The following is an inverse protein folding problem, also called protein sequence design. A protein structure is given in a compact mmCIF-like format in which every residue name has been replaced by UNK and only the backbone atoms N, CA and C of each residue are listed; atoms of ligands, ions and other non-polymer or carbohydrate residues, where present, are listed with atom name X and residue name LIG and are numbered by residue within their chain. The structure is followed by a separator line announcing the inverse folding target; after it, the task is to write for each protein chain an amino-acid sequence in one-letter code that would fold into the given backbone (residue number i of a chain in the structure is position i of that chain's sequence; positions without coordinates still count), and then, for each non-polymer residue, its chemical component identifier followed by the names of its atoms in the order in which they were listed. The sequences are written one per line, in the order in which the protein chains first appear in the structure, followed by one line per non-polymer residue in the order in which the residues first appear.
data_IF_562144682491
#
_entry.id   IF_562144682491
#
_cell.length_a   1.000
_cell.length_b   1.000
_cell.length_c   1.000
_cell.angle_alpha   90.00
_cell.angle_beta   90.00
_cell.angle_gamma   90.00
#
_symmetry.space_group_name_H-M   'P 1'
#
loop_
_entity.id
_entity.type
_entity.pdbx_description
1 polymer ?
#
# COMPACT_ATOMS: atom_id res chain seq x y z
N UNK A 1 -7.79 -8.08 12.73
CA UNK A 1 -8.17 -6.40 12.74
C UNK A 1 -8.35 -6.50 11.76
N UNK A 2 -7.43 -6.06 10.56
CA UNK A 2 -7.59 -5.24 8.90
C UNK A 2 -8.69 -5.90 8.19
N UNK A 3 -8.37 -7.57 8.37
CA UNK A 3 -9.50 -8.20 7.69
C UNK A 3 -10.60 -8.17 8.07
N UNK A 4 -11.18 -8.11 9.49
CA UNK A 4 -12.08 -8.09 9.79
C UNK A 4 -13.06 -7.05 9.47
N UNK A 5 -12.13 -5.78 9.57
CA UNK A 5 -12.63 -4.32 8.74
C UNK A 5 -12.94 -4.55 7.34
N UNK A 6 -12.50 -5.07 6.75
CA UNK A 6 -12.47 -5.34 5.55
C UNK A 6 -14.05 -5.96 5.16
N UNK A 7 -14.52 -7.39 5.64
CA UNK A 7 -15.34 -8.41 6.49
C UNK A 7 -16.43 -7.23 6.31
N UNK A 8 -16.75 -6.42 7.65
CA UNK A 8 -17.22 -5.58 7.64
C UNK A 8 -17.63 -4.45 6.48
N UNK A 9 -16.83 -3.84 6.03
CA UNK A 9 -17.03 -2.69 4.73
C UNK A 9 -18.01 -3.68 3.62
N UNK A 10 -17.40 -5.64 3.36
CA UNK A 10 -17.86 -6.29 2.39
C UNK A 10 -19.67 -6.59 3.00
N UNK A 11 -19.96 -6.22 4.20
CA UNK A 11 -21.37 -6.57 4.73
C UNK A 11 -21.73 -5.24 4.68
N UNK A 12 -21.59 -4.52 3.88
CA UNK A 12 -22.10 -2.49 3.73
C UNK A 12 -22.35 -1.81 5.24
N UNK A 13 -21.23 -2.48 6.35
CA UNK A 13 -20.39 -1.71 7.26
C UNK A 13 -19.90 -0.27 7.26
N UNK A 14 -19.64 0.46 7.91
CA UNK A 14 -19.02 1.55 7.79
C UNK A 14 -17.71 1.50 8.54
N UNK A 15 -16.45 1.26 8.77
CA UNK A 15 -15.32 1.27 9.80
C UNK A 15 -14.65 2.76 10.08
N UNK A 16 -14.35 3.07 10.77
CA UNK A 16 -14.27 4.24 11.52
C UNK A 16 -12.43 3.98 12.22
N UNK A 17 -11.44 4.60 11.72
CA UNK A 17 -9.86 4.46 12.58
C UNK A 17 -9.42 5.80 12.45
N UNK A 18 -8.53 6.15 13.67
CA UNK A 18 -8.22 6.99 14.19
C UNK A 18 -6.62 7.27 13.05
N UNK A 19 -6.35 8.43 11.96
CA UNK A 19 -5.29 8.27 11.66
C UNK A 19 -3.75 8.19 12.08
N UNK A 20 -2.70 7.35 11.50
CA UNK A 20 -1.87 7.03 11.97
C UNK A 20 -0.67 8.26 11.88
N UNK A 21 -0.14 9.09 12.81
CA UNK A 21 0.58 9.95 12.79
C UNK A 21 1.98 9.90 12.46
N UNK A 22 2.95 8.82 13.03
CA UNK A 22 4.11 8.71 12.17
C UNK A 22 4.27 9.09 13.88
N UNK A 23 4.26 9.06 14.68
CA UNK A 23 4.52 9.90 15.87
C UNK A 23 4.84 10.76 16.26
N UNK A 24 4.23 11.71 15.21
CA UNK A 24 4.67 13.41 15.52
C UNK A 24 3.24 13.98 16.06
N UNK A 25 3.92 14.46 17.24
CA UNK A 25 3.39 14.93 18.31
C UNK A 25 2.38 16.18 17.94
N UNK A 26 2.57 17.01 16.74
CA UNK A 26 2.26 17.97 16.50
C UNK A 26 0.82 17.53 15.96
N UNK A 27 1.09 16.32 15.18
CA UNK A 27 -0.25 16.40 13.90
C UNK A 27 -1.32 15.42 15.33
N UNK A 28 -2.49 15.71 14.88
CA UNK A 28 -3.61 15.47 15.90
C UNK A 28 -4.17 14.59 14.56
N UNK A 29 -4.53 13.00 14.91
CA UNK A 29 -5.21 11.74 14.02
C UNK A 29 -6.54 12.88 14.00
N UNK A 30 -6.72 12.43 12.73
CA UNK A 30 -8.04 12.94 12.05
C UNK A 30 -8.98 11.19 12.39
N UNK A 31 -9.99 11.39 12.64
CA UNK A 31 -10.73 9.96 12.27
C UNK A 31 -11.35 9.89 11.01
N UNK A 32 -10.82 8.50 10.58
CA UNK A 32 -11.39 8.28 8.86
C UNK A 32 -12.36 7.02 9.11
N UNK A 33 -12.95 7.56 8.10
CA UNK A 33 -14.19 7.19 7.56
C UNK A 33 -14.16 5.87 6.31
N UNK A 34 -14.29 4.73 6.52
CA UNK A 34 -14.47 3.55 4.95
C UNK A 34 -15.63 3.58 5.51
N UNK A 35 -16.73 3.89 4.10
CA UNK A 35 -17.75 3.15 4.31
C UNK A 35 -17.84 1.76 3.48
N UNK A 36 -18.89 1.35 2.96
CA UNK A 36 -19.10 0.19 1.85
C UNK A 36 -18.99 0.98 0.53
N UNK A 37 -18.35 0.08 -0.54
CA UNK A 37 -18.24 0.92 -1.72
C UNK A 37 -18.45 -0.54 -2.92
N UNK A 38 -18.70 -0.11 -3.79
CA UNK A 38 -18.44 -1.30 -5.38
C UNK A 38 -17.09 -1.57 -5.61
N UNK A 39 -16.25 -0.64 -5.02
CA UNK A 39 -14.65 -1.18 -5.46
C UNK A 39 -14.06 -0.47 -3.81
N UNK A 40 -13.57 -2.03 -3.57
CA UNK A 40 -12.53 -1.22 -2.06
C UNK A 40 -10.87 -1.02 -2.57
N UNK A 41 -10.17 -0.15 -2.25
CA UNK A 41 -8.70 0.09 -2.10
C UNK A 41 -8.26 -0.24 -1.13
N UNK A 42 -7.86 -1.86 -1.01
CA UNK A 42 -6.74 -2.52 -0.19
C UNK A 42 -5.89 -2.14 -0.49
N UNK A 43 -4.26 -1.01 0.43
CA UNK A 43 -2.97 -0.76 0.20
C UNK A 43 -2.34 -1.03 1.36
N UNK A 44 -0.83 -1.12 0.94
CA UNK A 44 -0.06 -1.53 2.36
C UNK A 44 1.05 -2.35 1.39
N UNK A 45 2.22 -1.93 2.31
CA UNK A 45 3.57 -3.09 1.89
C UNK A 45 3.09 -4.49 2.04
N UNK A 46 2.61 -4.95 3.04
CA UNK A 46 1.99 -6.32 3.61
C UNK A 46 1.00 -7.13 3.50
N UNK A 47 0.59 -6.20 2.47
CA UNK A 47 -1.19 -6.75 2.53
C UNK A 47 -1.02 -7.88 1.63
N UNK A 48 -0.19 -8.69 1.08
CA UNK A 48 -0.28 -9.88 0.29
C UNK A 48 0.64 -11.11 1.15
N UNK A 49 1.01 -10.56 2.55
CA UNK A 49 2.00 -11.11 3.15
C UNK A 49 1.53 -11.88 4.19
N UNK A 50 -0.12 -11.17 4.58
CA UNK A 50 -1.13 -11.94 5.41
C UNK A 50 -2.48 -12.30 4.66
N UNK A 51 -1.99 -14.32 4.71
CA UNK A 51 -3.01 -14.89 4.12
C UNK A 51 -4.44 -14.64 4.32
N UNK A 52 -4.84 -14.09 5.64
CA UNK A 52 -6.59 -13.75 6.06
C UNK A 52 -6.62 -12.17 5.50
N UNK A 53 -5.36 -11.32 4.73
CA UNK A 53 -6.16 -10.59 4.27
C UNK A 53 -5.89 -10.69 2.64
N UNK A 54 -4.85 -11.16 2.14
CA UNK A 54 -4.63 -12.52 0.48
C UNK A 54 -6.04 -12.41 0.28
N UNK A 55 -6.35 -13.23 1.23
CA UNK A 55 -7.67 -14.46 0.53
C UNK A 55 -8.68 -13.66 0.39
N UNK A 56 -9.03 -12.34 0.80
CA UNK A 56 -10.34 -11.12 0.65
C UNK A 56 -10.02 -10.57 -0.29
N UNK A 57 -8.94 -10.46 -1.45
CA UNK A 57 -8.23 -9.80 -2.53
C UNK A 57 -9.08 -10.30 -3.84
N UNK A 58 -9.89 -9.80 -4.74
CA UNK A 58 -10.46 -10.31 -6.09
C UNK A 58 -9.59 -9.79 -6.90
N UNK A 59 -8.47 -8.98 -6.84
CA UNK A 59 -7.44 -8.40 -7.77
C UNK A 59 -6.40 -8.21 -6.87
N UNK A 60 -5.29 -8.85 -6.95
CA UNK A 60 -3.68 -8.63 -6.46
C UNK A 60 -2.91 -7.86 -7.34
N UNK A 61 -2.73 -6.64 -7.16
CA UNK A 61 -1.83 -6.04 -7.73
C UNK A 61 -0.38 -5.66 -6.79
N UNK A 62 0.92 -5.77 -7.22
CA UNK A 62 2.49 -5.19 -7.24
C UNK A 62 2.77 -4.26 -7.54
N UNK A 63 3.16 -3.37 -7.09
CA UNK A 63 3.72 -2.13 -7.49
C UNK A 63 4.95 -2.18 -7.67
N UNK A 64 6.11 -2.31 -8.91
CA UNK A 64 7.65 -2.73 -8.78
C UNK A 64 7.90 -1.26 -9.51
N UNK A 65 9.15 -1.15 -8.92
CA UNK A 65 10.42 0.06 -9.34
C UNK A 65 11.29 -0.29 -8.67
N UNK A 66 12.70 0.21 -9.62
CA UNK A 66 13.78 -0.46 -9.20
C UNK A 66 14.60 0.79 -8.05
N UNK A 67 14.86 -0.47 -7.17
CA UNK A 67 15.74 -0.14 -5.83
C UNK A 67 16.23 1.39 -5.65
N UNK A 68 17.09 1.80 -6.57
CA UNK A 68 17.46 3.37 -6.36
C UNK A 68 15.95 4.25 -6.55
N UNK A 69 15.60 4.05 -7.29
CA UNK A 69 14.43 4.80 -7.83
C UNK A 69 13.27 4.59 -6.34
N UNK A 70 13.21 3.84 -5.69
CA UNK A 70 12.25 3.42 -4.17
C UNK A 70 13.00 4.78 -3.19
N UNK A 71 14.14 4.27 -3.35
CA UNK A 71 15.29 5.12 -2.00
C UNK A 71 15.12 6.78 -2.33
N UNK A 72 15.82 6.91 -3.80
CA UNK A 72 15.56 8.26 -3.84
C UNK A 72 14.19 8.92 -3.68
N UNK A 73 13.03 8.51 -3.87
CA UNK A 73 11.68 8.63 -3.63
C UNK A 73 11.56 8.56 -1.90
N UNK A 74 11.99 7.67 -1.58
CA UNK A 74 12.04 7.66 0.31
C UNK A 74 13.14 8.74 0.80
N UNK A 75 14.07 9.29 0.53
CA UNK A 75 14.95 9.98 1.02
C UNK A 75 14.38 11.28 0.96
N UNK A 76 13.40 11.91 -0.14
CA UNK A 76 12.93 13.13 -0.66
C UNK A 76 11.87 13.08 0.69
N UNK A 77 11.16 11.97 0.60
CA UNK A 77 9.87 12.22 1.20
C UNK A 77 10.29 12.08 2.73
N UNK A 78 11.29 11.55 3.31
CA UNK A 78 11.46 11.40 4.82
C UNK A 78 12.19 12.66 5.03
N UNK A 79 12.79 13.18 4.18
CA UNK A 79 13.27 14.30 4.52
C UNK A 79 12.12 15.57 5.27
N UNK A 80 11.34 15.67 3.77
CA UNK A 80 10.43 17.11 3.52
C UNK A 80 9.23 16.58 4.64
N UNK A 81 8.50 15.39 4.82
CA UNK A 81 7.62 15.25 5.24
C UNK A 81 7.72 14.72 6.88
N UNK A 82 8.90 14.18 7.43
CA UNK A 82 9.12 13.41 8.69
C UNK A 82 10.19 14.26 9.14
N UNK A 83 11.38 15.03 8.15
CA UNK A 83 12.15 15.72 9.17
C UNK A 83 13.85 14.86 9.29
N UNK A 84 13.96 13.59 8.92
CA UNK A 84 14.66 13.07 9.29
C UNK A 84 16.18 13.60 8.03
N UNK A 85 16.85 13.38 8.76
CA UNK A 85 18.76 13.49 8.32
C UNK A 85 18.39 12.66 6.98
N UNK A 86 19.82 12.30 5.96
CA UNK A 86 20.11 11.59 5.11
C UNK A 86 20.82 10.16 5.74
N UNK A 87 21.52 10.60 6.93
CA UNK A 87 22.65 9.58 7.01
C UNK A 87 21.33 7.96 7.89
N UNK A 88 20.34 8.88 9.11
CA UNK A 88 19.17 8.29 9.48
C UNK A 88 18.52 7.47 8.52
N UNK A 89 18.29 7.80 7.51
CA UNK A 89 17.50 7.18 6.14
C UNK A 89 18.28 6.23 5.51
N UNK A 90 19.59 6.55 5.47
CA UNK A 90 20.42 5.25 4.72
C UNK A 90 20.31 4.46 5.99
N UNK A 91 20.35 4.55 6.78
CA UNK A 91 20.54 3.35 8.27
C UNK A 91 19.58 2.33 8.10
N UNK A 92 18.32 3.44 8.30
CA UNK A 92 17.07 2.36 8.85
C UNK A 92 17.03 1.75 7.12
N UNK A 93 17.30 2.23 6.10
CA UNK A 93 16.99 1.54 4.80
C UNK A 93 17.73 0.40 4.76
N UNK A 94 19.36 0.48 4.71
CA UNK A 94 20.25 -0.88 4.78
C UNK A 94 19.65 -1.32 6.49
N UNK A 95 19.45 -1.83 7.25
CA UNK A 95 19.51 -2.18 8.37
C UNK A 95 18.17 -2.78 8.73
N UNK A 96 16.81 -2.23 8.41
CA UNK A 96 15.15 -2.91 8.51
C UNK A 96 15.32 -2.63 7.32
N UNK A 97 14.72 -1.78 6.52
CA UNK A 97 13.80 -1.73 5.21
C UNK A 97 13.96 -2.78 4.07
N UNK A 98 14.61 -3.03 3.55
CA UNK A 98 15.87 -3.73 2.39
C UNK A 98 15.47 -5.44 3.06
N UNK A 99 15.95 -5.57 4.14
CA UNK A 99 16.08 -7.12 4.57
C UNK A 99 14.44 -7.48 4.82
N UNK A 100 13.41 -6.40 5.03
CA UNK A 100 12.48 -6.81 5.71
C UNK A 100 11.80 -6.71 4.31
N UNK A 101 12.18 -6.00 3.35
CA UNK A 101 11.48 -5.91 1.53
C UNK A 101 12.01 -7.16 1.12
N UNK A 102 13.13 -7.96 0.87
CA UNK A 102 13.62 -9.24 0.42
C UNK A 102 12.50 -10.31 1.13
N UNK A 103 12.36 -10.25 2.34
CA UNK A 103 12.57 -11.24 3.46
C UNK A 103 10.65 -11.88 3.31
N UNK A 104 9.72 -10.52 3.41
CA UNK A 104 8.52 -10.39 3.77
C UNK A 104 7.63 -10.01 2.49
N UNK A 105 8.39 -9.51 1.78
CA UNK A 105 7.37 -8.17 0.83
C UNK A 105 7.76 -8.58 -0.88
N UNK A 106 8.59 -8.92 -0.99
CA UNK A 106 9.33 -9.10 -2.35
C UNK A 106 8.93 -11.17 -2.95
N UNK A 107 9.22 -11.68 -2.37
CA UNK A 107 8.40 -13.14 -2.32
C UNK A 107 7.04 -13.33 -3.28
N UNK A 108 6.02 -12.27 -2.26
CA UNK A 108 4.80 -12.12 -3.13
C UNK A 108 4.41 -11.25 -4.62
N UNK A 109 5.65 -10.93 -5.57
CA UNK A 109 5.66 -10.48 -6.72
C UNK A 109 5.14 -11.17 -7.46
N UNK A 110 5.73 -12.75 -7.31
CA UNK A 110 5.14 -13.67 -8.07
C UNK A 110 3.69 -13.91 -7.86
N UNK A 111 3.26 -13.71 -6.34
CA UNK A 111 1.73 -14.10 -6.17
C UNK A 111 0.46 -13.38 -6.66
N UNK A 112 1.12 -12.10 -7.08
CA UNK A 112 0.12 -10.90 -7.64
C UNK A 112 -0.26 -11.59 -8.66
N UNK A 113 -1.68 -10.78 -9.57
CA UNK A 113 -2.21 -11.36 -10.26
C UNK A 113 -1.64 -10.16 -11.31
N UNK A 114 -1.21 -8.75 -11.29
CA UNK A 114 -0.83 -8.13 -12.08
C UNK A 114 0.41 -7.14 -11.34
N UNK A 115 1.69 -7.49 -11.72
CA UNK A 115 2.46 -6.49 -11.60
C UNK A 115 2.85 -4.99 -12.53
N UNK A 116 2.53 -3.94 -11.69
CA UNK A 116 2.59 -2.61 -12.42
C UNK A 116 3.72 -1.94 -11.98
N UNK A 117 5.19 -1.89 -13.29
CA UNK A 117 5.96 -1.28 -12.93
C UNK A 117 5.86 0.17 -12.91
N UNK A 118 6.29 1.25 -12.04
CA UNK A 118 6.91 2.72 -11.48
C UNK A 118 7.35 2.98 -12.02
N UNK A 119 8.70 2.85 -12.71
CA UNK A 119 10.10 3.70 -12.06
C UNK A 119 10.00 4.92 -13.06
N UNK A 120 8.87 5.54 -13.56
CA UNK A 120 8.42 6.69 -14.19
C UNK A 120 7.28 7.24 -14.16
N UNK A 121 5.70 6.30 -14.65
CA UNK A 121 4.93 6.53 -14.23
C UNK A 121 3.96 5.25 -14.67
N UNK A 122 3.19 5.27 -14.23
CA UNK A 122 2.25 3.95 -14.69
C UNK A 122 0.92 4.45 -15.15
N UNK A 123 0.44 5.31 -15.61
CA UNK A 123 -0.61 6.01 -16.56
C UNK A 123 -1.44 4.85 -17.65
N UNK A 124 -0.32 4.08 -18.16
CA UNK A 124 -0.86 2.71 -19.02
C UNK A 124 -1.24 1.73 -18.39
N UNK A 125 -1.10 1.80 -17.58
CA UNK A 125 -1.26 0.49 -16.06
C UNK A 125 -2.57 0.87 -15.67
N UNK A 126 -2.49 2.29 -15.00
CA UNK A 126 -4.07 2.94 -14.64
C UNK A 126 -4.92 2.88 -15.47
N UNK A 127 -5.09 2.72 -16.91
CA UNK A 127 -5.90 2.43 -17.80
C UNK A 127 -6.05 0.86 -17.74
N UNK A 128 -5.58 0.27 -18.27
CA UNK A 128 -5.67 -1.20 -17.85
C UNK A 128 -6.95 -1.40 -16.57
N UNK A 129 -6.07 -1.40 -15.80
CA UNK A 129 -7.20 -1.69 -14.06
C UNK A 129 -8.32 -0.66 -14.27
N UNK A 130 -8.35 0.44 -14.67
CA UNK A 130 -9.57 1.40 -14.70
C UNK A 130 -10.72 0.62 -15.47
N UNK A 131 -9.97 0.31 -16.99
CA UNK A 131 -11.06 -0.57 -17.76
C UNK A 131 -11.78 -2.30 -17.19
N UNK A 132 -10.42 -2.58 -16.60
CA UNK A 132 -11.29 -4.12 -16.06
C UNK A 132 -12.07 -3.55 -14.46
N UNK A 133 -11.90 -2.86 -13.96
CA UNK A 133 -12.44 -2.25 -13.38
C UNK A 133 -14.65 -2.22 -13.35
N UNK A 134 -14.25 -0.96 -14.81
CA UNK A 134 -15.17 -0.53 -15.35
C UNK A 134 -16.27 -1.86 -16.07
N UNK A 135 -15.82 -3.00 -16.61
CA UNK A 135 -16.16 -3.99 -16.73
C UNK A 135 -17.01 -5.13 -15.83
N UNK A 136 -15.93 -5.09 -14.97
CA UNK A 136 -16.69 -5.62 -13.48
C UNK A 136 -17.69 -5.35 -13.10
N UNK A 137 -17.43 -3.81 -12.68
CA UNK A 137 -18.75 -3.62 -12.60
C UNK A 137 -20.33 -3.25 -13.22
N UNK A 138 -19.98 -3.23 -14.63
CA UNK A 138 -21.05 -3.18 -15.70
C UNK A 138 -21.99 -5.16 -15.80
N UNK A 139 -21.09 -5.78 -15.02
CA UNK A 139 -21.55 -7.06 -14.69
C UNK A 139 -22.35 -7.54 -13.65
#
# INVERSE_FOLDING_TARGET
QYADEIRKIQSGETVYREEYTFNNASKKPKMLTFASAPVVVVEGIFVLYYPELADLLDLKIFIDAKDHIKLKRRIIRDKVERGYDLDDVLYRYEMHVMPTYEKYIEPFKNEADLIVPNNSDFERAMDVIRTYLRTKLAQ
#
